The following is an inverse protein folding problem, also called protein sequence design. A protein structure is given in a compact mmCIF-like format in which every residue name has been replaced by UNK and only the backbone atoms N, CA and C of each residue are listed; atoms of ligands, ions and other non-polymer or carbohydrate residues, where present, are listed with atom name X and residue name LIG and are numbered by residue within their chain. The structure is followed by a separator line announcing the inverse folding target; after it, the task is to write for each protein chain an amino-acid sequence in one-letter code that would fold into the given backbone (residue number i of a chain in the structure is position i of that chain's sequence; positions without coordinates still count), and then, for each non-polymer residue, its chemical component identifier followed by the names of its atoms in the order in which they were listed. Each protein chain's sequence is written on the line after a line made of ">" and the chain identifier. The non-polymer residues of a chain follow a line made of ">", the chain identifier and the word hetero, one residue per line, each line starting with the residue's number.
data_IF_334329949360
#
_entry.id   IF_334329949360
#
_cell.length_a   1.000
_cell.length_b   1.000
_cell.length_c   1.000
_cell.angle_alpha   90.00
_cell.angle_beta   90.00
_cell.angle_gamma   90.00
#
_symmetry.space_group_name_H-M   'P 1'
#
loop_
_entity.id
_entity.type
_entity.pdbx_description
1 polymer ?
#
# COMPACT_ATOMS: atom_id res chain seq x y z
N UNK A 1 9.88 3.24 -20.84
CA UNK A 1 8.68 2.94 -19.37
C UNK A 1 9.49 4.10 -18.84
N UNK A 2 8.29 4.74 -18.71
CA UNK A 2 8.08 6.03 -18.06
C UNK A 2 8.07 5.13 -16.51
N UNK A 3 9.38 5.84 -15.78
CA UNK A 3 9.24 5.67 -14.57
C UNK A 3 8.10 6.46 -13.43
N UNK A 4 7.38 5.37 -13.25
CA UNK A 4 6.21 6.15 -12.93
C UNK A 4 6.54 6.55 -11.27
N UNK A 5 6.99 7.70 -10.74
CA UNK A 5 7.58 8.19 -9.39
C UNK A 5 5.97 7.70 -8.30
N UNK A 6 5.85 6.43 -8.16
CA UNK A 6 5.25 5.94 -7.33
C UNK A 6 5.71 5.97 -5.96
N UNK A 7 5.24 6.56 -4.60
CA UNK A 7 5.53 6.50 -3.14
C UNK A 7 4.50 6.38 -2.39
N UNK A 8 4.90 5.37 -1.82
CA UNK A 8 4.09 4.44 -0.78
C UNK A 8 4.47 5.10 0.35
N UNK A 9 3.06 5.71 1.55
CA UNK A 9 2.84 5.81 2.96
C UNK A 9 2.18 4.85 3.09
N UNK A 10 3.16 3.82 4.15
CA UNK A 10 2.72 2.95 5.08
C UNK A 10 2.41 3.35 6.76
N UNK A 11 0.88 3.42 6.97
CA UNK A 11 0.19 3.52 8.15
C UNK A 11 1.25 2.76 9.36
N UNK A 12 1.48 2.48 10.14
CA UNK A 12 1.60 1.88 11.74
C UNK A 12 0.65 0.97 11.69
N UNK A 13 -0.41 1.33 11.58
CA UNK A 13 -1.59 0.02 11.42
C UNK A 13 -1.41 -0.88 10.31
N UNK A 14 -0.99 -0.93 9.78
CA UNK A 14 -0.73 -1.37 8.17
C UNK A 14 0.33 -2.62 7.96
N UNK A 15 1.29 -1.94 8.91
CA UNK A 15 2.88 -2.59 9.43
C UNK A 15 2.26 -3.87 10.69
N UNK A 16 1.53 -3.35 11.38
CA UNK A 16 1.46 -4.59 12.20
C UNK A 16 0.13 -5.33 11.96
N UNK A 17 -0.69 -5.05 10.82
CA UNK A 17 -1.26 -6.00 10.19
C UNK A 17 -0.93 -6.99 9.54
N UNK A 18 0.55 -6.16 8.62
CA UNK A 18 1.05 -7.04 7.74
C UNK A 18 2.54 -8.09 8.84
N UNK A 19 2.94 -7.28 10.14
CA UNK A 19 3.54 -8.60 11.03
C UNK A 19 2.71 -9.71 11.67
N UNK A 20 1.47 -9.44 11.67
CA UNK A 20 0.55 -10.07 12.84
C UNK A 20 -0.20 -11.55 11.63
N UNK A 21 0.44 -10.81 10.36
CA UNK A 21 -0.78 -11.94 9.40
C UNK A 21 0.30 -12.61 8.50
N UNK A 22 1.41 -12.25 8.46
CA UNK A 22 2.83 -12.28 7.32
C UNK A 22 3.93 -13.16 8.07
N UNK A 23 3.74 -13.05 9.44
CA UNK A 23 4.56 -14.05 10.51
C UNK A 23 3.57 -15.42 10.72
N UNK A 24 4.32 -16.68 10.76
CA UNK A 24 3.97 -18.17 10.89
C UNK A 24 5.13 -18.09 11.87
N UNK A 25 4.78 -18.96 13.18
CA UNK A 25 5.92 -19.52 13.81
C UNK A 25 6.74 -20.35 13.02
N UNK A 26 6.13 -21.65 12.49
CA UNK A 26 7.42 -22.67 11.83
C UNK A 26 7.61 -22.29 10.86
N UNK A 27 6.59 -21.25 9.85
CA UNK A 27 7.67 -20.46 8.63
C UNK A 27 8.51 -19.12 8.90
N UNK A 28 8.60 -18.83 9.84
CA UNK A 28 8.92 -17.25 9.03
C UNK A 28 8.28 -16.18 8.74
N UNK A 29 9.19 -15.69 8.27
CA UNK A 29 8.31 -14.27 7.17
C UNK A 29 8.06 -14.78 5.96
N UNK A 30 8.37 -16.11 5.34
CA UNK A 30 7.58 -16.85 3.99
C UNK A 30 6.48 -16.60 3.83
N UNK A 31 5.06 -16.72 4.56
CA UNK A 31 4.11 -15.71 4.51
C UNK A 31 3.72 -14.67 3.97
N UNK A 32 4.84 -13.92 4.32
CA UNK A 32 4.32 -12.02 4.19
C UNK A 32 5.03 -11.81 2.58
N UNK A 33 5.83 -12.83 2.11
CA UNK A 33 5.77 -12.58 0.68
C UNK A 33 4.55 -12.89 -0.18
N UNK A 34 3.54 -13.28 0.36
CA UNK A 34 2.37 -13.30 -0.60
C UNK A 34 1.76 -12.69 -0.02
N UNK A 35 1.44 -11.98 0.98
CA UNK A 35 0.49 -11.05 1.65
C UNK A 35 0.73 -9.72 0.79
N UNK A 36 2.10 -9.34 1.08
CA UNK A 36 2.47 -8.23 0.21
C UNK A 36 2.40 -8.31 -1.25
N UNK A 37 2.21 -9.45 -1.99
CA UNK A 37 1.88 -9.73 -3.51
C UNK A 37 0.29 -9.39 -3.68
N UNK A 38 -0.82 -10.23 -2.44
CA UNK A 38 -2.45 -9.76 -2.59
C UNK A 38 -2.34 -8.75 -2.12
N UNK A 39 -1.92 -8.22 -1.07
CA UNK A 39 -2.69 -6.61 -0.77
C UNK A 39 -2.26 -5.45 -0.91
N UNK A 40 -0.93 -5.95 -1.24
CA UNK A 40 -0.39 -4.50 -2.14
C UNK A 40 0.07 -4.00 -3.68
N UNK A 41 0.66 -5.14 -4.13
CA UNK A 41 1.62 -5.14 -5.39
C UNK A 41 0.45 -5.39 -6.39
N UNK A 42 -0.45 -6.31 -5.94
CA UNK A 42 -1.56 -6.74 -7.04
C UNK A 42 -2.67 -5.12 -7.14
N UNK A 43 -3.08 -4.89 -6.03
CA UNK A 43 -4.31 -3.92 -6.12
C UNK A 43 -3.34 -2.02 -6.51
N UNK A 44 -1.80 -2.30 -6.10
CA UNK A 44 -1.25 -1.38 -6.86
C UNK A 44 -0.75 -1.42 -8.40
N UNK A 45 -0.53 -2.64 -8.81
CA UNK A 45 -0.55 -2.54 -10.23
C UNK A 45 -1.44 -2.40 -11.07
N UNK A 46 -2.89 -2.36 -10.52
CA UNK A 46 -4.15 -2.19 -11.17
C UNK A 46 -4.37 -0.54 -11.06
N UNK A 47 -3.55 0.02 -9.80
CA UNK A 47 -4.02 1.12 -10.04
C UNK A 47 -3.27 1.82 -11.08
N UNK A 48 -1.95 1.42 -10.86
CA UNK A 48 -0.55 1.73 -12.53
C UNK A 48 -1.04 1.78 -13.28
N UNK A 49 -1.58 0.45 -13.94
CA UNK A 49 -2.24 -0.15 -15.37
C UNK A 49 -3.40 0.84 -15.70
N UNK A 50 -4.64 0.68 -14.91
CA UNK A 50 -6.07 1.57 -14.86
C UNK A 50 -6.49 2.57 -14.18
N UNK A 51 -6.07 2.39 -13.03
CA UNK A 51 -6.00 3.24 -11.95
C UNK A 51 -5.78 5.09 -12.10
N UNK A 52 -6.18 5.86 -10.57
CA UNK A 52 -5.38 7.46 -10.32
C UNK A 52 -3.87 6.70 -10.77
N UNK A 53 -3.08 6.20 -10.78
CA UNK A 53 -1.52 6.35 -10.97
C UNK A 53 -1.06 6.26 -12.54
N UNK A 54 -2.40 6.08 -13.33
CA UNK A 54 -2.02 5.35 -14.49
C UNK A 54 -1.70 6.50 -15.56
N UNK A 55 -1.57 7.78 -15.41
CA UNK A 55 -1.17 9.11 -15.38
C UNK A 55 0.40 9.49 -15.16
N UNK A 56 0.18 9.97 -14.11
CA UNK A 56 1.51 10.87 -13.33
C UNK A 56 1.93 9.92 -12.04
N UNK A 57 1.97 8.37 -12.33
CA UNK A 57 1.82 8.32 -10.76
C UNK A 57 1.45 9.03 -9.45
N UNK A 58 1.62 8.64 -8.45
CA UNK A 58 1.49 9.43 -7.04
C UNK A 58 1.73 9.12 -5.88
N UNK A 59 1.07 9.52 -4.93
CA UNK A 59 1.84 9.27 -3.52
C UNK A 59 0.58 8.46 -2.96
N UNK A 60 0.55 7.45 -2.26
CA UNK A 60 -0.50 5.91 -1.97
C UNK A 60 -0.28 5.75 -0.81
N UNK A 61 -1.31 6.09 0.65
CA UNK A 61 -1.58 5.81 2.04
C UNK A 61 -1.89 4.56 1.84
N UNK A 62 -1.09 3.25 2.68
CA UNK A 62 -1.86 2.24 2.86
C UNK A 62 -1.97 2.39 4.59
N UNK A 63 -3.20 2.00 4.19
CA UNK A 63 -3.40 1.48 6.00
C UNK A 63 -4.44 0.64 6.07
N UNK A 64 -4.94 -0.06 7.25
CA UNK A 64 -5.64 -1.11 7.35
C UNK A 64 -6.84 -0.89 7.37
N UNK A 65 -7.58 -2.09 6.44
CA UNK A 65 -9.14 -2.31 6.16
C UNK A 65 -9.87 -3.18 7.27
N UNK A 66 -10.85 -2.05 7.83
CA UNK A 66 -11.66 -3.03 8.65
C UNK A 66 -13.11 -3.63 8.69
N UNK A 67 -12.92 -4.44 8.80
CA UNK A 67 -15.20 -4.43 8.25
C UNK A 67 -15.37 -5.37 9.61
N UNK A 68 -16.55 -5.26 10.40
CA UNK A 68 -17.09 -5.44 11.56
C UNK A 68 -16.14 -5.28 12.61
N UNK A 69 -15.28 -4.26 12.72
CA UNK A 69 -14.09 -4.50 13.91
C UNK A 69 -13.05 -5.19 13.37
N UNK A 70 -12.93 -6.17 12.48
CA UNK A 70 -11.88 -6.54 12.09
C UNK A 70 -11.06 -6.25 11.27
N UNK A 71 -9.94 -6.43 11.33
CA UNK A 71 -9.27 -6.04 9.53
C UNK A 71 -8.69 -7.20 9.20
N UNK A 72 -9.30 -6.90 8.02
CA UNK A 72 -9.29 -7.63 6.50
C UNK A 72 -8.39 -7.63 5.59
N UNK A 73 -7.75 -6.50 5.36
CA UNK A 73 -6.53 -6.65 4.27
C UNK A 73 -6.14 -4.88 4.37
N UNK A 74 -5.58 -4.42 3.56
CA UNK A 74 -5.07 -3.22 3.29
C UNK A 74 -5.57 -2.54 2.36
N UNK A 75 -5.92 -1.26 2.89
CA UNK A 75 -6.90 -0.08 2.14
C UNK A 75 -5.26 0.62 1.23
N UNK A 76 -5.29 0.87 0.26
CA UNK A 76 -4.84 1.92 -0.88
C UNK A 76 -5.82 2.73 -1.02
N UNK A 77 -5.06 4.14 -0.89
CA UNK A 77 -5.89 5.34 -1.32
C UNK A 77 -4.99 6.42 -1.95
N UNK A 78 -5.25 6.56 -2.91
CA UNK A 78 -4.38 7.82 -3.60
C UNK A 78 -4.45 8.77 -3.25
N UNK A 79 -3.20 9.82 -2.70
CA UNK A 79 -3.41 11.31 -2.47
C UNK A 79 -2.36 12.35 -3.14
N UNK A 80 -2.95 13.37 -3.49
CA UNK A 80 -2.36 14.68 -4.25
C UNK A 80 -1.49 15.08 -3.01
N UNK A 81 -0.04 15.01 -2.72
CA UNK A 81 0.75 15.90 -2.19
C UNK A 81 0.46 17.13 -2.82
N UNK A 82 -0.49 18.12 -2.51
CA UNK A 82 -0.16 19.53 -2.88
C UNK A 82 0.89 20.08 -2.15
N UNK A 83 2.53 19.48 -2.70
CA UNK A 83 3.53 20.36 -2.18
C UNK A 83 3.46 21.38 -2.77
N UNK A 84 2.75 22.44 -1.63
CA UNK A 84 2.94 24.17 -1.98
C UNK A 84 4.46 24.50 -1.63
N UNK A 85 5.16 24.31 -2.98
CA UNK A 85 6.40 24.26 -3.00
C UNK A 85 6.65 26.01 -2.48
N UNK A 86 6.61 26.04 -0.84
CA UNK A 86 7.05 27.53 -0.61
C UNK A 86 8.01 27.85 -1.25
N UNK A 87 7.75 29.58 -2.03
CA UNK A 87 8.75 30.09 -2.92
C UNK A 87 9.61 30.51 -2.03
N UNK A 88 11.33 30.58 -1.58
CA UNK A 88 11.77 30.99 -0.31
C UNK A 88 11.95 32.53 -1.51
#
# INVERSE_FOLDING_TARGET
>A
MDEKQVVLDVDQSARDWLATNGYDRLMGARPMQRLIQEHLKKPLAEMILFGELADHGGNVAVSVKKEDGKAVGLKLEVFEDHHTAEPA
#
